data_IF_798836579399
#
_entry.id   IF_798836579399
#
_cell.length_a   1.000
_cell.length_b   1.000
_cell.length_c   1.000
_cell.angle_alpha   90.00
_cell.angle_beta   90.00
_cell.angle_gamma   90.00
#
_symmetry.space_group_name_H-M   'P 1'
#
loop_
_entity.id
_entity.type
_entity.pdbx_description
1 polymer ?
#
# COMPACT_ATOMS: atom_id res chain seq x y z
N UNK A 1 -14.22 -12.24 -2.57
CA UNK A 1 -14.07 -10.34 -1.84
C UNK A 1 -15.29 -9.95 -0.70
N UNK A 2 -14.93 -9.73 0.02
CA UNK A 2 -16.10 -9.55 1.16
C UNK A 2 -16.15 -8.37 1.23
N UNK A 3 -17.18 -7.20 0.65
CA UNK A 3 -17.65 -5.83 0.74
C UNK A 3 -18.86 -6.11 1.69
N UNK A 4 -19.01 -4.91 2.59
CA UNK A 4 -20.04 -4.57 3.17
C UNK A 4 -20.24 -3.14 3.29
N UNK A 5 -21.38 -2.87 3.32
CA UNK A 5 -22.06 -1.69 3.38
C UNK A 5 -22.59 -1.54 5.17
N UNK A 6 -22.28 -0.46 5.44
CA UNK A 6 -22.81 0.24 6.89
C UNK A 6 -23.48 1.71 6.70
N UNK A 7 -24.59 1.94 7.45
CA UNK A 7 -24.89 2.83 7.64
C UNK A 7 -25.16 3.68 6.27
N UNK A 8 -25.46 2.66 4.88
CA UNK A 8 -25.49 3.56 3.60
C UNK A 8 -24.55 3.64 3.03
N UNK A 9 -23.21 3.17 3.53
CA UNK A 9 -21.78 3.72 3.03
C UNK A 9 -21.42 2.52 2.49
N UNK A 10 -21.43 2.52 0.80
CA UNK A 10 -20.81 1.40 0.63
C UNK A 10 -19.64 1.99 -0.27
N UNK A 11 -19.03 0.75 -0.26
CA UNK A 11 -17.45 0.55 -0.67
C UNK A 11 -17.51 1.09 -2.04
N UNK A 12 -16.67 2.33 -2.93
CA UNK A 12 -16.46 2.60 -4.28
C UNK A 12 -14.79 2.38 -4.61
N UNK A 13 -15.07 1.25 -6.05
CA UNK A 13 -14.13 0.56 -6.24
C UNK A 13 -13.72 0.58 -7.42
N UNK A 14 -12.86 1.38 -8.68
CA UNK A 14 -12.64 1.82 -9.91
C UNK A 14 -12.56 0.15 -10.42
N UNK A 15 -13.36 -0.16 -11.60
CA UNK A 15 -12.73 -1.27 -12.21
C UNK A 15 -11.78 -1.49 -13.43
N UNK A 16 -11.01 -0.34 -13.07
CA UNK A 16 -9.19 -0.85 -13.47
C UNK A 16 -8.42 -1.23 -12.04
N UNK A 17 -8.91 -1.22 -11.21
CA UNK A 17 -8.02 -1.38 -9.73
C UNK A 17 -8.49 -2.86 -9.57
N UNK A 18 -7.44 -3.99 -8.84
CA UNK A 18 -7.37 -4.98 -8.69
C UNK A 18 -7.63 -5.31 -6.88
N UNK A 19 -8.80 -5.96 -6.50
CA UNK A 19 -8.79 -6.01 -4.83
C UNK A 19 -8.72 -7.77 -4.87
N UNK A 20 -8.10 -8.04 -4.06
CA UNK A 20 -8.07 -9.62 -3.56
C UNK A 20 -9.42 -10.50 -3.10
N UNK A 21 -9.59 -11.72 -3.86
CA UNK A 21 -10.96 -12.27 -2.89
C UNK A 21 -10.73 -12.05 -1.81
N UNK A 22 -9.55 -12.34 -0.86
CA UNK A 22 -9.71 -11.96 0.61
C UNK A 22 -9.55 -10.79 1.18
N UNK A 23 -9.45 -9.62 0.58
CA UNK A 23 -9.75 -8.38 1.04
C UNK A 23 -10.94 -8.23 1.97
N UNK A 24 -11.09 -7.65 2.50
CA UNK A 24 -12.54 -6.76 3.44
C UNK A 24 -12.02 -5.55 3.47
N UNK A 25 -13.68 -4.91 2.65
CA UNK A 25 -13.57 -3.35 2.67
C UNK A 25 -15.17 -3.33 3.37
N UNK A 26 -14.92 -2.29 4.26
CA UNK A 26 -16.31 -1.79 5.21
C UNK A 26 -16.40 -0.44 4.99
N UNK A 27 -17.96 0.15 4.31
CA UNK A 27 -18.08 1.64 4.88
C UNK A 27 -17.64 2.48 3.41
N UNK A 28 -17.15 3.59 4.12
CA UNK A 28 -16.71 5.08 3.31
C UNK A 28 -15.38 4.20 3.06
N UNK A 29 -14.97 3.80 2.24
CA UNK A 29 -14.07 3.61 1.35
C UNK A 29 -14.06 3.69 0.04
N UNK A 30 -13.14 4.57 -0.72
CA UNK A 30 -12.45 4.77 -2.25
C UNK A 30 -11.61 5.15 -2.48
N UNK A 31 -11.52 4.07 -3.48
CA UNK A 31 -10.43 3.40 -4.32
C UNK A 31 -10.66 3.66 -5.94
N UNK A 32 -9.26 4.64 -5.97
CA UNK A 32 -8.96 5.06 -7.45
C UNK A 32 -8.86 4.14 -8.46
N UNK A 33 -8.02 4.12 -9.41
CA UNK A 33 -7.60 3.47 -10.67
C UNK A 33 -6.57 3.02 -10.55
N UNK A 34 -6.31 1.66 -11.13
CA UNK A 34 -5.16 0.83 -10.76
C UNK A 34 -4.32 0.68 -9.79
N UNK A 35 -5.48 0.77 -8.66
CA UNK A 35 -4.68 0.20 -7.15
C UNK A 35 -4.95 -0.96 -6.93
N UNK A 36 -3.73 -1.68 -6.39
CA UNK A 36 -3.82 -3.00 -5.98
C UNK A 36 -3.85 -3.04 -4.09
N UNK A 37 -4.92 -3.69 -4.13
CA UNK A 37 -5.42 -4.33 -2.62
C UNK A 37 -4.73 -5.82 -2.72
N UNK A 38 -4.13 -6.48 -1.44
CA UNK A 38 -3.59 -7.21 -1.35
C UNK A 38 -4.12 -7.90 -0.72
N UNK A 39 -4.03 -9.51 -0.26
CA UNK A 39 -4.75 -10.48 0.21
C UNK A 39 -4.82 -10.32 2.09
N UNK A 40 -6.22 -10.60 2.50
CA UNK A 40 -6.13 -10.48 3.81
C UNK A 40 -6.13 -8.80 4.45
N UNK A 41 -5.83 -7.63 3.35
CA UNK A 41 -5.89 -6.07 3.85
C UNK A 41 -7.54 -6.24 4.56
N UNK A 42 -7.54 -5.12 5.69
CA UNK A 42 -8.80 -4.53 6.40
C UNK A 42 -9.02 -2.92 6.50
N UNK A 43 -9.38 -3.05 5.27
CA UNK A 43 -9.72 -1.52 5.06
C UNK A 43 -11.37 -1.04 5.62
N UNK A 44 -11.04 -0.56 7.17
CA UNK A 44 -12.37 -0.02 7.28
C UNK A 44 -13.06 0.91 7.61
N UNK A 45 -13.74 1.62 6.74
CA UNK A 45 -14.16 2.97 6.99
C UNK A 45 -15.71 3.12 7.89
N UNK A 46 -15.53 2.55 8.85
CA UNK A 46 -16.84 2.57 9.91
C UNK A 46 -16.72 4.02 11.01
N UNK A 47 -15.52 4.21 10.70
CA UNK A 47 -15.47 5.57 11.58
C UNK A 47 -15.40 7.03 10.78
N UNK A 48 -13.77 6.88 9.87
CA UNK A 48 -13.26 8.27 9.13
C UNK A 48 -13.13 7.48 7.79
N UNK A 49 -13.43 8.51 6.72
CA UNK A 49 -13.16 7.97 5.11
C UNK A 49 -11.76 7.56 5.25
N UNK A 50 -11.96 6.58 4.04
CA UNK A 50 -10.63 6.06 3.62
C UNK A 50 -10.11 6.30 2.10
N UNK A 51 -9.33 7.35 1.83
CA UNK A 51 -9.59 7.19 0.56
C UNK A 51 -7.74 6.77 -0.34
N UNK A 52 -8.04 5.93 -1.29
CA UNK A 52 -6.47 5.27 -1.85
C UNK A 52 -7.25 5.81 -3.21
N UNK A 53 -5.90 6.82 -3.99
CA UNK A 53 -5.98 7.18 -5.06
C UNK A 53 -5.35 6.78 -6.24
N UNK A 54 -5.28 7.30 -7.09
CA UNK A 54 -4.53 6.40 -8.39
C UNK A 54 -3.64 5.34 -8.41
N UNK A 55 -3.20 4.12 -8.85
CA UNK A 55 -1.95 3.79 -9.09
C UNK A 55 -1.22 3.45 -7.14
N UNK A 56 -1.45 3.63 -6.18
CA UNK A 56 -1.43 3.55 -4.74
C UNK A 56 -1.67 1.28 -4.78
N UNK A 57 -0.47 0.79 -3.83
CA UNK A 57 -0.97 -0.16 -3.46
C UNK A 57 -0.91 0.07 -1.91
N UNK A 58 -1.99 -1.40 -1.29
CA UNK A 58 -1.94 -1.83 -0.12
C UNK A 58 -1.92 -3.17 -0.32
N UNK A 59 -0.29 -3.70 0.68
CA UNK A 59 0.00 -5.04 0.52
C UNK A 59 -0.88 -6.01 1.42
N UNK A 60 -0.62 -7.50 1.50
CA UNK A 60 -0.71 -7.98 1.90
C UNK A 60 -0.73 -7.64 3.33
N UNK A 61 -2.11 -8.10 4.26
CA UNK A 61 -2.33 -7.97 5.73
C UNK A 61 -2.18 -6.80 6.01
N UNK A 62 -2.07 -5.70 5.31
CA UNK A 62 -2.63 -3.89 5.58
C UNK A 62 -3.76 -4.01 6.30
N UNK A 63 -3.61 -2.96 7.47
CA UNK A 63 -4.40 -2.74 8.33
C UNK A 63 -4.90 -0.78 7.96
N UNK A 64 -5.98 -0.22 7.63
CA UNK A 64 -6.34 0.83 7.46
C UNK A 64 -7.71 1.44 8.16
N UNK A 65 -7.60 2.39 8.56
CA UNK A 65 -8.78 3.15 9.89
C UNK A 65 -8.52 4.25 10.48
N UNK A 66 -9.56 5.36 10.81
CA UNK A 66 -9.30 6.33 11.14
C UNK A 66 -10.53 6.95 12.06
N UNK A 67 -10.27 7.91 12.85
CA UNK A 67 -11.10 8.31 13.46
C UNK A 67 -12.03 9.32 12.93
N UNK A 68 -13.25 9.65 13.69
CA UNK A 68 -14.19 10.33 12.90
C UNK A 68 -14.11 11.78 12.67
N UNK A 69 -14.62 12.19 11.08
CA UNK A 69 -14.38 13.48 10.91
C UNK A 69 -12.54 13.48 10.64
N UNK A 70 -12.00 12.51 10.18
CA UNK A 70 -10.61 12.60 9.76
C UNK A 70 -10.50 11.08 8.55
N UNK A 71 -10.02 11.81 7.57
CA UNK A 71 -9.68 11.31 6.14
C UNK A 71 -8.42 10.48 6.94
N UNK A 72 -8.54 9.35 6.14
CA UNK A 72 -7.03 8.24 6.02
C UNK A 72 -6.56 8.46 4.74
N UNK A 73 -5.44 8.79 3.96
CA UNK A 73 -5.70 9.36 2.52
C UNK A 73 -4.11 8.69 2.51
N UNK A 74 -4.01 7.87 1.12
CA UNK A 74 -3.11 7.54 0.59
C UNK A 74 -3.18 8.21 -0.98
N UNK A 75 -2.35 9.07 -1.28
CA UNK A 75 -2.19 9.95 -2.57
C UNK A 75 -1.34 8.67 -3.75
N UNK A 76 -1.50 9.32 -4.82
CA UNK A 76 -1.49 9.09 -5.82
C UNK A 76 0.00 8.54 -5.95
N UNK A 77 0.20 7.33 -6.44
CA UNK A 77 1.46 6.32 -6.55
C UNK A 77 2.28 5.82 -5.12
N UNK A 78 0.87 5.81 -4.14
CA UNK A 78 1.77 5.77 -2.43
C UNK A 78 1.69 3.93 -2.58
N UNK A 79 2.59 3.68 -1.80
CA UNK A 79 3.01 2.69 -1.29
C UNK A 79 3.20 1.63 -0.14
N UNK A 80 2.25 1.02 0.40
CA UNK A 80 1.92 0.42 1.58
C UNK A 80 2.37 -0.80 1.75
N UNK A 81 3.13 -1.33 2.61
CA UNK A 81 3.73 -2.34 2.50
C UNK A 81 3.39 -3.25 3.66
N UNK A 82 3.80 -4.40 3.49
CA UNK A 82 3.03 -5.65 3.62
C UNK A 82 2.90 -6.14 5.34
N UNK A 83 1.66 -5.73 5.77
CA UNK A 83 1.16 -5.67 7.69
C UNK A 83 1.64 -4.04 7.88
N UNK A 84 1.61 -2.90 7.07
CA UNK A 84 1.19 -1.94 7.82
C UNK A 84 0.09 -1.14 8.52
N UNK A 85 0.12 -0.78 9.55
CA UNK A 85 -1.40 0.15 10.29
C UNK A 85 -1.50 1.34 9.84
N UNK A 86 -2.15 2.28 8.62
CA UNK A 86 -2.34 3.07 8.95
C UNK A 86 -3.94 3.58 9.61
N UNK A 87 -3.88 4.60 10.52
CA UNK A 87 -4.62 5.23 11.26
C UNK A 87 -4.72 6.75 10.93
N UNK A 88 -5.56 7.38 10.69
CA UNK A 88 -6.14 8.98 10.16
C UNK A 88 -4.84 9.45 10.05
N UNK A 89 -4.31 9.08 9.17
CA UNK A 89 -3.28 9.57 8.41
C UNK A 89 -3.13 10.30 7.21
N UNK A 90 -2.21 11.06 6.25
CA UNK A 90 -1.80 11.17 5.14
C UNK A 90 -0.78 10.83 4.51
N UNK A 91 -0.35 9.84 3.50
CA UNK A 91 0.47 9.51 2.87
C UNK A 91 0.50 9.99 1.35
N UNK A 92 1.52 11.37 1.25
CA UNK A 92 1.34 11.87 0.38
C UNK A 92 2.18 11.40 -0.88
N UNK A 93 2.01 11.79 -2.30
CA UNK A 93 2.08 11.14 -3.52
C UNK A 93 3.64 10.65 -3.21
N UNK A 94 3.75 9.33 -4.20
CA UNK A 94 4.96 8.57 -4.39
C UNK A 94 5.60 8.23 -3.23
N UNK A 95 5.05 8.31 -1.61
CA UNK A 95 5.45 8.17 -0.78
C UNK A 95 5.34 6.54 -0.21
N UNK A 96 6.19 5.84 0.99
CA UNK A 96 6.58 4.47 0.95
C UNK A 96 6.76 4.66 2.38
N UNK A 97 5.25 3.82 2.56
CA UNK A 97 5.65 3.13 4.09
C UNK A 97 5.86 1.52 3.86
N UNK A 98 7.17 1.55 4.72
CA UNK A 98 7.25 0.19 4.84
C UNK A 98 7.23 -1.26 5.75
N UNK A 99 6.99 -2.40 5.19
CA UNK A 99 6.74 -3.53 5.99
C UNK A 99 6.13 -3.24 7.72
N UNK A 100 5.34 -3.74 8.22
CA UNK A 100 5.18 -3.67 9.23
C UNK A 100 5.39 -2.35 10.09
N UNK A 101 5.18 -1.22 9.70
CA UNK A 101 5.57 0.28 10.52
C UNK A 101 3.53 0.72 10.56
N UNK A 102 4.09 1.44 10.99
CA UNK A 102 2.54 2.10 12.19
C UNK A 102 2.27 3.64 12.02
N UNK A 103 1.57 3.98 11.10
CA UNK A 103 1.19 5.46 11.14
C UNK A 103 0.28 5.83 11.74
N UNK A 104 0.32 7.11 13.00
CA UNK A 104 -0.49 7.46 13.72
C UNK A 104 -1.20 8.53 13.58
N UNK A 105 -2.51 8.84 14.46
CA UNK A 105 -3.45 9.90 13.64
C UNK A 105 -2.62 11.35 13.49
N UNK A 106 -3.35 12.36 12.00
CA UNK A 106 -2.61 13.23 12.07
C UNK A 106 -1.25 13.46 11.18
N UNK A 107 -0.46 12.02 11.19
CA UNK A 107 0.60 11.95 10.31
C UNK A 107 0.69 12.73 9.25
N UNK A 108 1.72 13.36 8.52
CA UNK A 108 1.68 13.51 7.36
C UNK A 108 3.21 13.01 6.82
N UNK A 109 3.05 11.76 6.28
CA UNK A 109 4.29 11.29 5.09
C UNK A 109 4.49 12.56 4.16
N UNK A 110 5.53 13.30 3.75
CA UNK A 110 6.02 13.94 2.77
C UNK A 110 6.23 13.31 1.41
N UNK A 111 5.60 13.88 0.44
CA UNK A 111 5.97 13.29 -0.81
C UNK A 111 7.38 12.80 -1.50
N UNK A 112 7.24 11.08 -1.76
CA UNK A 112 8.41 10.66 -2.45
C UNK A 112 9.28 9.79 -0.70
N UNK A 113 9.15 10.24 0.08
CA UNK A 113 9.38 10.09 1.63
C UNK A 113 9.47 8.37 1.60
N UNK A 114 10.27 7.78 2.29
CA UNK A 114 10.50 5.86 2.43
C UNK A 114 10.16 6.06 4.11
N UNK A 115 9.25 5.38 4.94
CA UNK A 115 9.40 5.04 6.07
C UNK A 115 9.59 3.37 6.15
N UNK A 116 10.86 3.32 6.86
CA UNK A 116 11.57 2.20 7.07
C UNK A 116 10.71 1.33 7.53
N UNK A 117 10.62 -0.05 7.51
CA UNK A 117 10.10 -1.37 7.85
C UNK A 117 10.30 -1.11 9.34
N UNK A 118 8.96 -1.59 10.05
CA UNK A 118 9.22 -1.76 11.22
C UNK A 118 8.87 -0.53 12.06
N UNK A 119 8.69 1.05 11.49
CA UNK A 119 9.32 2.11 11.99
C UNK A 119 7.93 2.81 12.87
N UNK A 120 7.66 3.34 13.73
CA UNK A 120 6.55 4.13 14.13
C UNK A 120 6.46 5.43 14.53
N UNK A 121 5.26 5.75 13.54
CA UNK A 121 5.33 6.96 13.07
C UNK A 121 4.01 7.93 13.99
N UNK A 122 4.86 8.62 14.99
CA UNK A 122 3.82 9.27 16.60
C UNK A 122 2.08 10.25 15.69
N UNK A 123 1.79 10.79 16.18
CA UNK A 123 0.40 11.18 16.12
C UNK A 123 1.21 12.36 15.79
N UNK A 124 0.00 13.20 14.76
CA UNK A 124 0.40 14.77 14.09
C UNK A 124 1.98 14.76 13.77
N UNK A 125 2.97 14.05 13.65
CA UNK A 125 3.60 14.01 12.98
C UNK A 125 3.84 14.37 11.52
N UNK A 126 5.10 15.69 11.37
CA UNK A 126 4.70 15.83 9.83
C UNK A 126 6.40 15.74 9.37
N UNK A 127 6.72 14.81 8.48
CA UNK A 127 7.55 14.41 7.68
C UNK A 127 7.95 14.88 6.58
N UNK A 128 8.79 15.89 6.35
CA UNK A 128 8.77 16.81 4.49
C UNK A 128 8.99 15.64 3.51
N UNK A 129 9.31 16.39 2.27
CA UNK A 129 9.49 15.55 0.87
C UNK A 129 10.89 15.03 0.95
N UNK A 130 11.06 13.88 0.30
CA UNK A 130 11.79 12.71 0.01
C UNK A 130 12.87 12.42 1.66
N UNK A 131 12.48 12.23 2.32
CA UNK A 131 12.89 11.67 3.39
C UNK A 131 13.30 10.01 3.85
N UNK A 132 14.13 9.44 4.08
CA UNK A 132 14.26 8.31 5.04
C UNK A 132 14.36 8.40 6.54
N UNK A 133 13.06 7.49 6.95
CA UNK A 133 12.60 7.66 8.30
C UNK A 133 12.23 6.39 9.09
N UNK A 134 13.33 6.14 10.12
CA UNK A 134 13.15 5.31 10.62
C UNK A 134 12.81 5.00 11.89
N UNK A 135 12.78 3.56 12.34
CA UNK A 135 12.78 3.01 14.03
C UNK A 135 11.68 3.53 14.76
N UNK A 136 11.55 3.64 15.89
CA UNK A 136 10.36 3.07 17.06
C UNK A 136 10.81 3.94 18.49
N UNK A 137 10.11 5.62 18.68
CA UNK A 137 9.82 6.03 17.55
C UNK A 137 10.60 6.90 16.42
N UNK A 138 9.51 6.82 15.32
CA UNK A 138 10.24 6.84 14.13
C UNK A 138 11.23 8.65 14.27
N UNK A 139 12.56 8.87 13.78
CA UNK A 139 13.20 9.61 12.90
C UNK A 139 13.48 10.20 11.48
N UNK A 140 13.57 11.50 11.38
CA UNK A 140 13.90 11.11 9.50
C UNK A 140 15.59 11.07 9.77
N UNK A 141 16.25 9.95 8.99
CA UNK A 141 17.72 9.76 9.34
C UNK A 141 18.57 10.58 8.19
N UNK A 142 18.09 11.03 6.72
CA UNK A 142 18.50 11.83 5.96
C UNK A 142 17.79 12.17 4.49
N UNK A 143 18.29 12.85 3.88
CA UNK A 143 17.53 12.74 2.37
C UNK A 143 17.42 11.45 1.49
N UNK A 144 16.92 11.26 0.97
CA UNK A 144 17.10 10.03 -0.14
C UNK A 144 18.03 10.32 -1.02
N UNK A 145 18.58 9.24 -1.62
CA UNK A 145 19.09 9.76 -2.95
C UNK A 145 18.61 9.61 -3.93
N UNK A 146 19.12 10.00 -5.26
CA UNK A 146 18.07 10.78 -6.78
C UNK A 146 18.02 8.33 -7.18
N UNK A 147 18.68 7.49 -6.91
CA UNK A 147 18.81 6.41 -6.91
C UNK A 147 18.11 5.56 -6.49
N UNK A 148 17.79 6.39 -4.88
CA UNK A 148 16.45 5.39 -3.81
C UNK A 148 15.19 6.57 -5.18
N UNK A 149 14.85 7.45 -4.99
CA UNK A 149 14.03 7.63 -5.71
C UNK A 149 13.40 7.07 -6.89
N UNK A 150 14.75 7.13 -7.76
CA UNK A 150 14.45 6.40 -9.32
C UNK A 150 13.29 4.82 -9.10
N UNK A 151 14.54 3.81 -7.43
CA UNK A 151 14.34 2.63 -7.21
C UNK A 151 12.66 2.59 -6.79
N UNK A 152 12.36 3.52 -5.98
CA UNK A 152 11.11 3.84 -5.73
C UNK A 152 9.66 3.46 -6.53
N UNK A 153 9.86 4.32 -7.76
CA UNK A 153 8.91 4.60 -9.16
C UNK A 153 9.09 3.48 -9.58
N UNK A 154 10.15 2.70 -9.96
CA UNK A 154 10.43 1.42 -10.60
C UNK A 154 9.70 0.41 -9.69
N UNK A 155 9.13 0.34 -8.73
CA UNK A 155 9.10 -0.63 -7.56
C UNK A 155 7.30 -0.36 -7.44
N UNK A 156 7.44 0.73 -7.96
CA UNK A 156 5.31 0.88 -7.85
C UNK A 156 4.67 0.63 -8.94
N UNK A 157 5.73 0.93 -10.12
CA UNK A 157 5.15 0.31 -11.32
C UNK A 157 5.29 -1.00 -11.27
N UNK A 158 5.89 -1.73 -10.91
CA UNK A 158 5.83 -3.65 -10.90
C UNK A 158 4.37 -3.87 -9.95
N UNK A 159 3.69 -3.14 -9.22
CA UNK A 159 2.35 -3.12 -8.70
C UNK A 159 1.11 -2.61 -9.55
N UNK A 160 1.70 -1.63 -10.66
CA UNK A 160 0.68 -1.41 -11.99
C UNK A 160 0.96 -2.86 -12.88
N UNK A 161 1.72 -3.02 -13.04
CA UNK A 161 1.70 -4.63 -13.90
C UNK A 161 1.07 -5.64 -13.20
N UNK A 162 1.26 -6.17 -11.92
CA UNK A 162 0.97 -6.31 -11.04
C UNK A 162 -0.78 -6.52 -10.65
N UNK A 163 -1.64 -5.62 -11.22
CA UNK A 163 -2.79 -5.29 -11.29
C UNK A 163 -3.29 -5.72 -12.89
N UNK A 164 -2.50 -5.89 -13.85
CA UNK A 164 -2.73 -6.50 -14.92
C UNK A 164 -2.65 -7.36 -14.77
N UNK A 165 -1.78 -8.12 -14.50
CA UNK A 165 -1.38 -9.72 -14.11
C UNK A 165 -2.43 -10.03 -13.14
N UNK A 166 -2.90 -10.42 -12.47
CA UNK A 166 -3.50 -10.50 -11.25
C UNK A 166 -4.89 -10.29 -12.17
N UNK A 167 -5.88 -9.63 -12.72
CA UNK A 167 -7.00 -9.45 -13.44
C UNK A 167 -6.94 -10.88 -14.72
N UNK A 168 -5.78 -10.96 -15.46
CA UNK A 168 -5.52 -11.64 -16.60
C UNK A 168 -5.13 -13.16 -16.07
N UNK A 169 -4.48 -13.49 -15.39
CA UNK A 169 -3.79 -14.53 -14.98
C UNK A 169 -4.18 -15.45 -13.68
N UNK A 170 -4.17 -14.44 -12.65
CA UNK A 170 -4.59 -14.94 -11.27
C UNK A 170 -6.19 -15.44 -11.09
N UNK A 171 -5.76 -16.58 -10.62
CA UNK A 171 -7.34 -17.66 -10.72
C UNK A 171 -6.93 -18.26 -9.15
N UNK A 172 -8.26 -18.97 -8.75
CA UNK A 172 -8.51 -19.74 -7.78
C UNK A 172 -8.75 -21.30 -8.49
N UNK A 173 -6.76 -22.03 -7.66
CA UNK A 173 -7.06 -23.27 -8.31
C UNK A 173 -6.68 -24.50 -7.20
N UNK A 174 -6.82 -25.80 -7.21
CA UNK A 174 -6.31 -26.67 -5.74
C UNK A 174 -4.80 -26.82 -6.37
N UNK A 175 -4.10 -27.12 -5.23
CA UNK A 175 -2.47 -27.12 -5.17
C UNK A 175 -2.36 -28.40 -6.08
N UNK A 176 -0.76 -28.68 -6.22
CA UNK A 176 -0.67 -29.41 -6.80
C UNK A 176 0.31 -30.03 -6.38
N UNK A 177 -0.23 -31.54 -6.02
CA UNK A 177 0.62 -32.54 -5.18
C UNK A 177 2.01 -32.75 -5.57
N UNK A 178 2.90 -32.43 -6.71
CA UNK A 178 3.75 -32.91 -7.02
C UNK A 178 4.10 -31.36 -7.69
N UNK A 179 6.25 -31.16 -7.46
CA UNK A 179 6.54 -29.80 -8.23
C UNK A 179 6.85 -30.38 -9.81
N UNK A 180 6.01 -29.79 -10.64
CA UNK A 180 6.23 -30.14 -12.19
C UNK A 180 7.96 -30.09 -12.86
N UNK A 181 8.74 -31.13 -13.06
CA UNK A 181 9.58 -30.98 -13.91
C UNK A 181 9.75 -29.97 -14.80
N UNK A 182 10.76 -28.99 -14.55
CA UNK A 182 10.78 -28.01 -15.51
C UNK A 182 10.11 -26.79 -15.09
N UNK A 183 9.28 -26.61 -14.16
CA UNK A 183 8.03 -25.66 -13.69
C UNK A 183 9.62 -24.21 -13.88
N UNK A 184 8.68 -23.57 -14.37
CA UNK A 184 9.15 -22.30 -14.94
C UNK A 184 9.44 -21.34 -14.04
N UNK A 185 10.11 -20.68 -13.88
CA UNK A 185 10.17 -18.97 -13.35
C UNK A 185 9.27 -17.96 -13.85
N UNK A 186 9.11 -17.22 -13.09
CA UNK A 186 8.76 -15.75 -13.58
C UNK A 186 9.75 -15.03 -13.98
N UNK A 187 9.90 -14.67 -15.40
CA UNK A 187 11.23 -13.97 -15.88
C UNK A 187 10.12 -12.20 -15.79
N UNK A 188 11.66 -11.05 -14.79
CA UNK A 188 10.95 -10.26 -15.11
C UNK A 188 12.13 -9.36 -16.00
N UNK A 189 12.33 -8.23 -16.17
CA UNK A 189 12.59 -6.94 -17.07
C UNK A 189 14.12 -6.66 -15.88
N UNK A 190 15.39 -6.58 -16.35
CA UNK A 190 16.78 -6.37 -15.81
C UNK A 190 17.20 -4.80 -15.11
N UNK A 191 15.92 -4.14 -15.11
CA UNK A 191 15.70 -2.88 -14.33
C UNK A 191 14.86 -3.05 -12.57
N UNK A 192 15.07 -4.19 -12.62
CA UNK A 192 14.19 -4.58 -10.91
C UNK A 192 15.36 -5.42 -10.44
N UNK A 193 16.32 -4.50 -9.71
CA UNK A 193 17.21 -4.70 -9.09
C UNK A 193 16.73 -4.30 -7.13
N UNK A 194 17.51 -5.44 -6.14
CA UNK A 194 16.77 -5.17 -5.37
C UNK A 194 17.61 -4.24 -4.35
N UNK A 195 16.76 -3.57 -3.77
CA UNK A 195 17.27 -2.10 -2.90
C UNK A 195 18.75 -2.71 -2.16
N UNK A 196 18.80 -3.86 -1.70
CA UNK A 196 20.47 -3.89 -0.86
C UNK A 196 21.80 -3.92 -2.15
N UNK A 197 21.09 -3.92 -3.59
CA UNK A 197 22.37 -3.73 -4.52
C UNK A 197 22.54 -2.53 -5.45
N UNK A 198 21.55 -1.39 -4.43
CA UNK A 198 21.66 0.10 -5.10
C UNK A 198 23.20 0.62 -4.24
#
# INVERSE_FOLDING_TARGET
MPVYQIDGLTPVVDPSSYVHPTAVLIGDVIIGKQVYIGPNASLRGDFGRLVICDGANIQDNCVMHGFPQQDTVVEEDGHIGHGAILHGCRIRRNAMVGMNAVIMDGAEIGENSIVGAMAFVKAAAVIEANKLVVGSPARVLRDLTEQELAWKVTGTREYHDLVLRCKSTLSEVEPLAEVEPGRQRLSFGDHLIPKSQL
#
